data_IF_219410867983
#
_entry.id   IF_219410867983
#
_cell.length_a   1.000
_cell.length_b   1.000
_cell.length_c   1.000
_cell.angle_alpha   90.00
_cell.angle_beta   90.00
_cell.angle_gamma   90.00
#
_symmetry.space_group_name_H-M   'P 1'
#
loop_
_entity.id
_entity.type
_entity.pdbx_description
1 polymer ?
#
# COMPACT_ATOMS: atom_id res chain seq x y z
N UNK A 1 -4.45 -5.86 -14.24
CA UNK A 1 -4.27 -7.36 -13.78
C UNK A 1 -2.93 -7.17 -12.59
N UNK A 2 -3.10 -8.25 -11.72
CA UNK A 2 -1.75 -8.73 -10.39
C UNK A 2 -0.85 -9.43 -11.69
N UNK A 3 0.32 -8.87 -10.94
CA UNK A 3 1.80 -9.40 -11.79
C UNK A 3 2.24 -10.87 -11.13
N UNK A 4 2.67 -11.66 -12.04
CA UNK A 4 2.24 -12.99 -12.11
C UNK A 4 3.75 -13.53 -10.86
N UNK A 5 4.17 -12.72 -10.51
CA UNK A 5 5.87 -12.86 -9.68
C UNK A 5 4.68 -12.57 -8.43
N UNK A 6 3.88 -12.11 -8.42
CA UNK A 6 3.41 -11.37 -7.42
C UNK A 6 2.71 -12.63 -6.58
N UNK A 7 1.82 -13.08 -7.68
CA UNK A 7 0.71 -14.07 -7.64
C UNK A 7 1.95 -15.16 -6.77
N UNK A 8 2.64 -15.65 -7.91
CA UNK A 8 3.56 -16.50 -7.45
C UNK A 8 4.63 -16.47 -5.68
N UNK A 9 4.43 -15.45 -5.48
CA UNK A 9 5.09 -14.92 -4.04
C UNK A 9 3.90 -15.31 -3.17
N UNK A 10 2.65 -14.97 -3.25
CA UNK A 10 1.54 -15.26 -2.22
C UNK A 10 1.12 -16.30 -2.42
N UNK A 11 1.28 -17.22 -3.35
CA UNK A 11 0.83 -18.86 -3.66
C UNK A 11 1.72 -19.98 -2.63
N UNK A 12 3.10 -18.71 -2.09
CA UNK A 12 4.13 -19.62 -1.33
C UNK A 12 4.26 -18.96 0.38
N UNK A 13 2.82 -17.66 0.59
CA UNK A 13 2.90 -17.32 2.01
C UNK A 13 2.56 -18.34 2.64
N UNK A 14 2.66 -18.58 3.52
CA UNK A 14 2.12 -19.64 5.14
C UNK A 14 0.85 -18.24 5.42
N UNK A 15 -0.40 -18.78 5.26
CA UNK A 15 -1.64 -18.68 5.94
C UNK A 15 -2.92 -18.06 4.48
N UNK A 16 -3.72 -17.57 4.91
CA UNK A 16 -5.14 -17.47 4.25
C UNK A 16 -4.76 -16.00 3.88
N UNK A 17 -4.45 -16.24 2.67
CA UNK A 17 -3.43 -14.61 2.17
C UNK A 17 -5.25 -14.61 0.65
N UNK A 18 -5.88 -15.36 0.46
CA UNK A 18 -7.10 -15.17 -0.53
C UNK A 18 -7.77 -14.38 0.40
N UNK A 19 -8.71 -13.20 -0.28
CA UNK A 19 -9.43 -12.22 0.65
C UNK A 19 -10.82 -13.42 0.57
N UNK A 20 -11.11 -13.46 1.59
CA UNK A 20 -12.59 -13.99 2.04
C UNK A 20 -13.53 -13.14 2.03
N UNK A 21 -14.27 -11.91 2.00
CA UNK A 21 -14.58 -10.52 2.19
C UNK A 21 -14.81 -9.88 1.45
N UNK A 22 -15.05 -10.01 0.02
CA UNK A 22 -14.02 -8.93 -1.35
C UNK A 22 -15.42 -7.97 -0.64
N UNK A 23 -16.71 -8.22 -1.03
CA UNK A 23 -17.74 -7.06 -0.34
C UNK A 23 -17.18 -5.84 0.74
N UNK A 24 -16.86 -6.32 1.92
CA UNK A 24 -16.32 -5.62 3.00
C UNK A 24 -14.80 -4.67 2.61
N UNK A 25 -13.88 -4.87 1.55
CA UNK A 25 -12.89 -4.62 1.29
C UNK A 25 -13.24 -3.67 -0.37
N UNK A 26 -14.27 -4.28 -0.94
CA UNK A 26 -14.73 -3.03 -2.03
C UNK A 26 -15.83 -2.09 -1.23
N UNK A 27 -16.14 -1.82 -0.26
CA UNK A 27 -16.60 -1.07 0.18
C UNK A 27 -15.54 0.10 0.73
N UNK A 28 -14.72 -0.81 1.59
CA UNK A 28 -13.22 0.68 2.18
C UNK A 28 -12.78 1.49 0.53
N UNK A 29 -12.52 0.75 0.01
CA UNK A 29 -11.76 1.14 -1.52
C UNK A 29 -12.68 2.36 -2.07
N UNK A 30 -14.13 2.16 -1.92
CA UNK A 30 -15.16 2.99 -2.34
C UNK A 30 -15.10 4.36 -1.76
N UNK A 31 -14.57 4.32 -0.69
CA UNK A 31 -15.15 5.13 0.65
C UNK A 31 -13.65 6.13 0.98
N UNK A 32 -12.58 5.55 0.22
CA UNK A 32 -11.32 6.15 -0.09
C UNK A 32 -11.34 6.97 -1.65
N UNK A 33 -12.45 6.88 -2.84
CA UNK A 33 -12.61 7.35 -3.66
C UNK A 33 -11.52 6.52 -4.99
N UNK A 34 -10.80 5.22 -4.39
CA UNK A 34 -10.27 4.16 -5.30
C UNK A 34 -11.03 3.41 -6.19
N UNK A 35 -10.84 3.05 -7.10
CA UNK A 35 -11.98 2.17 -8.00
C UNK A 35 -11.42 0.76 -7.80
N UNK A 36 -12.60 0.17 -7.94
CA UNK A 36 -12.17 -1.18 -7.31
C UNK A 36 -11.70 -2.07 -8.88
N UNK A 37 -11.20 -1.74 -10.22
CA UNK A 37 -10.68 -2.22 -11.09
C UNK A 37 -9.03 -1.49 -11.71
N UNK A 38 -8.71 -0.35 -10.36
CA UNK A 38 -7.47 0.25 -10.21
C UNK A 38 -6.53 -1.33 -9.62
N UNK A 39 -5.09 -1.27 -10.17
CA UNK A 39 -4.51 -2.16 -9.80
C UNK A 39 -4.57 -2.50 -8.32
N UNK A 40 -4.29 -1.21 -7.80
CA UNK A 40 -4.75 -1.36 -6.55
C UNK A 40 -5.82 -1.94 -6.04
N UNK A 41 -6.79 -2.24 -6.52
CA UNK A 41 -8.32 -2.19 -6.20
C UNK A 41 -8.31 -3.51 -6.34
N UNK A 42 -7.87 -4.14 -7.50
CA UNK A 42 -7.95 -5.23 -7.73
C UNK A 42 -6.81 -6.68 -6.92
N UNK A 43 -5.79 -5.90 -6.37
CA UNK A 43 -4.82 -6.53 -5.00
C UNK A 43 -5.49 -6.67 -4.17
N UNK A 44 -6.19 -5.80 -3.41
CA UNK A 44 -6.84 -5.87 -1.96
C UNK A 44 -8.38 -6.18 -2.19
N UNK A 45 -8.91 -6.70 -3.32
CA UNK A 45 -10.28 -7.41 -3.61
C UNK A 45 -9.51 -8.71 -3.89
N UNK A 46 -8.50 -9.09 -3.97
CA UNK A 46 -8.12 -10.38 -4.49
C UNK A 46 -7.41 -11.26 -2.58
N UNK A 47 -7.00 -10.37 -2.27
CA UNK A 47 -5.64 -10.98 -1.14
C UNK A 47 -6.10 -9.90 -0.03
N UNK A 48 -5.57 -10.80 0.90
CA UNK A 48 -5.91 -10.36 2.56
C UNK A 48 -4.85 -10.59 3.47
N UNK A 49 -4.60 -9.99 4.74
CA UNK A 49 -3.37 -10.65 5.26
C UNK A 49 -2.45 -9.77 5.92
N UNK A 50 -0.74 -10.21 6.36
CA UNK A 50 0.05 -9.84 6.47
C UNK A 50 1.25 -9.66 5.16
N UNK A 51 1.33 -8.49 4.40
CA UNK A 51 2.35 -8.65 3.08
C UNK A 51 3.70 -8.67 3.90
N UNK A 52 4.21 -9.52 3.95
CA UNK A 52 5.76 -9.40 4.37
C UNK A 52 6.41 -9.44 3.41
N UNK A 53 7.17 -8.18 3.01
CA UNK A 53 8.76 -8.09 1.91
C UNK A 53 9.25 -9.42 2.20
N UNK A 54 9.99 -9.79 1.30
CA UNK A 54 11.55 -10.29 1.08
C UNK A 54 12.90 -9.18 1.27
N UNK A 55 12.08 -7.81 1.36
CA UNK A 55 13.46 -7.13 1.68
C UNK A 55 13.08 -6.74 3.14
N UNK A 56 14.52 -6.13 3.63
CA UNK A 56 14.43 -5.55 5.32
C UNK A 56 13.17 -4.27 4.49
N UNK A 57 12.59 -4.11 4.65
CA UNK A 57 11.27 -2.55 4.56
C UNK A 57 10.19 -3.02 4.92
N UNK A 58 9.53 -1.94 5.88
CA UNK A 58 8.38 -1.68 6.55
C UNK A 58 7.05 -2.85 6.10
N UNK A 59 5.98 -3.97 6.66
CA UNK A 59 5.17 -4.59 6.18
C UNK A 59 4.01 -3.79 5.42
N UNK A 60 3.88 -4.53 4.31
CA UNK A 60 3.03 -3.63 3.35
C UNK A 60 0.94 -4.12 4.49
N UNK A 61 0.41 -3.15 4.69
CA UNK A 61 -0.97 -3.23 5.35
C UNK A 61 -1.87 -3.42 4.62
N UNK A 62 -3.09 -4.23 5.03
CA UNK A 62 -4.13 -4.96 4.61
C UNK A 62 -5.02 -3.30 4.28
N UNK A 63 -6.18 -3.57 3.02
CA UNK A 63 -7.01 -3.06 3.26
C UNK A 63 -7.93 -2.83 4.17
N UNK A 64 -8.14 -4.00 5.20
CA UNK A 64 -8.97 -3.98 6.25
C UNK A 64 -8.94 -5.93 6.77
N UNK A 65 -9.31 -5.71 8.24
CA UNK A 65 -8.60 -7.21 8.74
C UNK A 65 -8.78 -6.82 10.01
N UNK A 66 -8.28 -8.19 10.59
CA UNK A 66 -8.05 -7.56 12.88
C UNK A 66 -6.82 -7.74 12.58
N UNK A 67 -5.58 -7.64 11.97
CA UNK A 67 -4.85 -6.79 12.02
C UNK A 67 -4.76 -5.12 12.28
N UNK A 68 -3.87 -4.55 13.00
CA UNK A 68 -3.95 -2.59 13.68
C UNK A 68 -2.84 -2.62 13.58
N UNK A 69 -2.38 -1.55 12.87
CA UNK A 69 -3.36 -0.67 11.76
C UNK A 69 -3.76 -1.42 10.89
N UNK A 70 -4.40 -1.23 9.94
CA UNK A 70 -4.46 -1.39 8.47
C UNK A 70 -4.55 0.11 8.25
N UNK A 71 -4.47 0.00 6.76
CA UNK A 71 -4.57 0.79 5.67
C UNK A 71 -5.74 2.26 5.96
N UNK A 72 -6.52 2.03 6.22
CA UNK A 72 -7.57 3.24 6.85
C UNK A 72 -6.85 3.34 8.28
N UNK A 73 -6.25 3.13 9.08
CA UNK A 73 -6.04 3.55 10.83
C UNK A 73 -4.08 4.10 10.45
N UNK A 74 -3.90 4.24 9.56
CA UNK A 74 -3.09 4.55 9.59
C UNK A 74 -2.43 5.51 8.51
N UNK A 75 -3.57 5.44 7.15
CA UNK A 75 -3.98 6.89 6.76
C UNK A 75 -4.58 7.71 7.55
N UNK A 76 -5.48 7.52 8.23
CA UNK A 76 -5.46 8.76 8.86
C UNK A 76 -4.60 9.55 10.56
N UNK A 77 -3.95 8.46 10.36
CA UNK A 77 -2.44 9.01 11.73
C UNK A 77 -1.71 9.32 10.82
N UNK A 78 -1.50 9.31 9.34
CA UNK A 78 -0.15 10.21 8.87
C UNK A 78 -0.96 11.55 8.80
N UNK A 79 -2.01 11.68 7.90
CA UNK A 79 -2.85 12.94 7.92
C UNK A 79 -3.20 14.15 9.06
N UNK A 80 -3.02 13.55 10.40
CA UNK A 80 -3.22 14.34 11.43
C UNK A 80 -1.61 14.30 11.87
N UNK A 81 -1.11 13.22 11.93
CA UNK A 81 0.49 13.82 12.56
C UNK A 81 1.74 14.49 11.24
N UNK A 82 1.24 14.22 9.87
CA UNK A 82 2.31 14.63 9.23
C UNK A 82 1.90 15.28 8.24
N UNK A 83 -0.18 15.69 8.06
CA UNK A 83 -0.62 16.33 7.32
C UNK A 83 -0.42 16.50 5.67
N UNK A 84 0.13 14.45 5.76
CA UNK A 84 -0.65 14.24 4.63
C UNK A 84 -1.07 14.37 3.56
N UNK A 85 -1.56 14.88 2.35
CA UNK A 85 -2.67 15.29 1.68
C UNK A 85 -3.46 14.02 1.48
N UNK A 86 -4.94 14.29 0.99
CA UNK A 86 -6.08 13.58 1.16
C UNK A 86 -5.72 12.64 0.13
N UNK A 87 -5.09 12.89 -1.05
CA UNK A 87 -4.96 11.81 -2.21
C UNK A 87 -4.11 10.77 -1.53
N UNK A 88 -2.94 10.88 -0.99
CA UNK A 88 -1.94 9.87 -0.37
C UNK A 88 -3.10 8.90 0.57
N UNK A 89 -2.56 7.56 0.51
CA UNK A 89 -2.86 6.17 1.44
C UNK A 89 -1.96 6.05 1.79
N UNK A 90 -1.64 5.77 3.18
CA UNK A 90 -0.46 4.93 4.08
C UNK A 90 -0.48 3.59 3.91
N UNK A 91 0.54 2.66 2.82
CA UNK A 91 0.89 1.27 2.31
C UNK A 91 1.46 0.96 3.56
N UNK A 92 2.34 1.58 4.57
CA UNK A 92 2.81 0.76 5.83
C UNK A 92 2.74 1.74 6.60
N UNK A 93 3.33 0.67 8.26
CA UNK A 93 3.74 2.03 9.07
C UNK A 93 4.39 2.94 8.43
N UNK A 94 4.62 4.09 9.49
CA UNK A 94 6.04 5.35 9.63
C UNK A 94 7.50 4.92 10.24
N UNK A 95 7.97 2.93 10.72
CA UNK A 95 8.47 3.06 11.08
C UNK A 95 9.84 3.11 9.97
N UNK A 96 10.97 3.37 11.54
CA UNK A 96 12.80 4.20 10.88
C UNK A 96 12.16 5.26 10.22
N UNK A 97 11.04 6.23 10.48
CA UNK A 97 10.96 7.51 10.35
C UNK A 97 10.72 7.19 8.71
N UNK A 98 10.20 6.38 7.73
CA UNK A 98 9.89 6.24 6.54
C UNK A 98 8.74 5.49 6.45
N UNK A 99 7.99 6.00 4.88
CA UNK A 99 6.81 4.80 4.34
C UNK A 99 6.36 4.94 3.16
N UNK A 100 5.71 3.96 2.98
CA UNK A 100 5.30 4.02 1.47
C UNK A 100 3.98 4.38 1.52
N UNK A 101 3.76 5.45 0.65
CA UNK A 101 2.27 6.15 0.34
C UNK A 101 1.96 5.84 -1.43
N UNK A 102 0.52 5.65 -1.20
CA UNK A 102 -0.51 5.10 -2.17
C UNK A 102 -0.97 6.32 -3.24
N UNK A 103 -0.62 7.01 -4.00
CA UNK A 103 -1.97 8.17 -4.51
C UNK A 103 -2.89 7.71 -5.38
N UNK A 104 -3.97 8.42 -4.74
CA UNK A 104 -5.34 7.57 -5.29
C UNK A 104 -5.74 8.48 -6.49
N UNK A 105 -4.66 9.42 -7.38
CA UNK A 105 -5.17 10.17 -8.48
C UNK A 105 -4.32 9.58 -9.29
N UNK A 106 -3.16 9.40 -9.01
CA UNK A 106 -2.18 8.54 -10.27
C UNK A 106 -1.70 7.42 -10.34
N UNK A 107 -2.12 7.00 -9.53
CA UNK A 107 -1.88 5.16 -8.80
C UNK A 107 -0.34 5.33 -8.43
N UNK A 108 -0.03 6.27 -8.54
CA UNK A 108 2.01 6.03 -8.13
C UNK A 108 2.04 5.74 -6.81
N UNK A 109 3.03 5.13 -6.39
CA UNK A 109 3.99 5.30 -5.28
C UNK A 109 5.01 5.74 -4.79
N UNK A 110 4.97 6.49 -3.68
CA UNK A 110 5.99 7.17 -3.34
C UNK A 110 6.75 6.54 -2.34
N UNK A 111 7.99 6.80 -1.80
CA UNK A 111 8.70 6.45 -0.71
C UNK A 111 9.59 7.76 0.04
N UNK A 112 8.07 7.62 1.25
CA UNK A 112 8.58 9.26 1.88
C UNK A 112 9.61 9.09 3.10
N UNK A 113 10.66 9.05 3.03
CA UNK A 113 11.45 9.71 4.35
C UNK A 113 10.97 11.18 5.08
N UNK A 114 10.55 10.79 6.75
CA UNK A 114 10.05 11.94 6.76
C UNK A 114 11.43 13.43 6.80
N UNK A 115 12.45 12.79 6.73
CA UNK A 115 13.95 14.12 6.32
C UNK A 115 13.17 14.53 4.87
N UNK A 116 12.51 14.45 4.04
CA UNK A 116 11.92 15.44 3.17
C UNK A 116 10.45 15.41 3.10
N UNK A 117 9.75 15.24 4.54
CA UNK A 117 8.57 15.65 4.41
C UNK A 117 8.06 16.97 3.80
N UNK A 118 8.67 18.02 3.94
CA UNK A 118 8.33 19.45 3.88
C UNK A 118 8.08 19.72 2.22
N UNK A 119 9.57 19.13 1.29
CA UNK A 119 9.71 18.82 -0.03
C UNK A 119 8.49 18.18 -0.54
N UNK A 120 8.16 16.79 0.01
CA UNK A 120 7.19 15.82 -0.45
C UNK A 120 5.51 17.05 -0.12
N UNK A 121 5.02 17.35 0.82
CA UNK A 121 3.85 18.22 1.14
C UNK A 121 3.92 19.69 0.16
N UNK A 122 5.15 19.88 -0.28
CA UNK A 122 5.26 20.86 -1.33
C UNK A 122 4.97 19.96 -3.02
N UNK A 123 4.78 18.72 -2.75
CA UNK A 123 4.57 18.64 -4.25
C UNK A 123 6.19 18.13 -5.13
N UNK A 124 7.25 18.41 -4.33
CA UNK A 124 8.61 17.83 -4.76
C UNK A 124 9.23 16.79 -4.65
N UNK A 125 8.51 15.79 -4.36
CA UNK A 125 9.46 14.99 -4.01
C UNK A 125 8.53 13.81 -5.52
N UNK A 126 9.51 12.90 -6.21
CA UNK A 126 9.03 12.06 -7.20
C UNK A 126 8.45 10.92 -6.62
N UNK A 127 7.64 10.66 -7.33
CA UNK A 127 7.09 9.11 -7.29
C UNK A 127 8.37 8.27 -7.49
N UNK A 128 8.60 6.87 -6.39
CA UNK A 128 9.89 6.51 -6.86
C UNK A 128 9.17 5.11 -7.78
N UNK A 129 7.91 4.58 -8.10
CA UNK A 129 7.71 3.56 -8.70
C UNK A 129 6.14 4.67 -9.49
N UNK A 130 5.63 4.57 -10.72
CA UNK A 130 4.76 4.58 -11.47
C UNK A 130 3.90 4.35 -11.21
N UNK A 131 3.94 3.20 -11.05
CA UNK A 131 2.68 2.33 -11.40
C UNK A 131 2.29 1.60 -9.54
N UNK A 132 1.00 1.47 -8.87
CA UNK A 132 0.90 -0.04 -8.20
C UNK A 132 1.76 -0.65 -8.43
N UNK A 133 1.31 -1.64 -9.30
CA UNK A 133 1.75 -3.13 -9.88
C UNK A 133 3.47 -3.12 -9.78
N UNK A 134 4.43 -1.74 -10.22
CA UNK A 134 5.91 -1.59 -10.15
C UNK A 134 6.12 -1.92 -8.66
N UNK A 135 5.87 -1.11 -7.66
CA UNK A 135 5.56 -1.27 -6.51
C UNK A 135 5.44 -2.84 -6.26
N UNK A 136 4.72 -3.33 -6.24
CA UNK A 136 4.81 -4.73 -6.13
C UNK A 136 5.26 -5.47 -6.53
N UNK A 137 5.99 -5.63 -7.79
CA UNK A 137 6.87 -6.72 -8.23
C UNK A 137 8.35 -5.90 -7.44
N UNK A 138 8.67 -4.88 -7.30
CA UNK A 138 9.79 -4.26 -6.61
C UNK A 138 9.59 -4.75 -5.01
N UNK A 139 8.38 -4.71 -4.60
CA UNK A 139 8.68 -5.26 -3.43
C UNK A 139 8.49 -7.02 -2.64
N UNK A 140 7.85 -8.20 -3.68
CA UNK A 140 7.83 -8.93 -2.97
C UNK A 140 9.13 -9.87 -4.25
N UNK A 141 9.63 -9.68 -5.08
CA UNK A 141 10.55 -9.84 -5.74
C UNK A 141 11.76 -10.07 -5.16
N UNK A 142 12.83 -11.09 -4.78
CA UNK A 142 13.54 -11.39 -4.26
C UNK A 142 15.10 -10.31 -4.78
N UNK A 143 16.02 -9.88 -4.55
CA UNK A 143 16.94 -9.04 -4.68
C UNK A 143 18.16 -10.39 -5.74
N UNK A 144 18.44 -10.48 -6.39
CA UNK A 144 19.30 -11.29 -6.37
C UNK A 144 20.51 -11.70 -5.37
#
# INVERSE_FOLDING_TARGET
>A
MIPSTVEHYLATASGDVARTDSKSAEKVLLNFGVSPTSEFGEFYLRYQGSFISRRSVAELLDIEGPAIPAIPDQTEYVRDRYHVPEQYLALTSDESEGMYLYNKTDQAVYDLDIAVLDDFLQGKVPARWATFNDFLIWYFEATP
#
